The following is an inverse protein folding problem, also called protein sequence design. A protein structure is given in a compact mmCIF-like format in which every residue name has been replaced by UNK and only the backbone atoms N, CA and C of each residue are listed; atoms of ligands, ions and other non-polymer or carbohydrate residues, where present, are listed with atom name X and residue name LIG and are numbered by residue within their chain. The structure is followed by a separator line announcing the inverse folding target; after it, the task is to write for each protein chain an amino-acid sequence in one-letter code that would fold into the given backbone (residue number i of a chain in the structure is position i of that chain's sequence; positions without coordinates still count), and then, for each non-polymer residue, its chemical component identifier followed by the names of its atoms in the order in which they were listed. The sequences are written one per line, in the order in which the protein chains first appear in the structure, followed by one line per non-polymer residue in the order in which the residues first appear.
data_IF_146449753068
#
_entry.id   IF_146449753068
#
_cell.length_a   1.000
_cell.length_b   1.000
_cell.length_c   1.000
_cell.angle_alpha   90.00
_cell.angle_beta   90.00
_cell.angle_gamma   90.00
#
_symmetry.space_group_name_H-M   'P 1'
#
loop_
_entity.id
_entity.type
_entity.pdbx_description
1 polymer ?
#
# COMPACT_ATOMS: atom_id res chain seq x y z
N UNK A 1 5.88 -7.60 20.64
CA UNK A 1 5.20 -7.53 19.51
C UNK A 1 4.24 -6.75 19.23
N UNK A 2 4.32 -4.98 19.22
CA UNK A 2 3.63 -4.40 18.77
C UNK A 2 3.22 -4.08 17.50
N UNK A 3 1.72 -4.42 16.84
CA UNK A 3 1.37 -4.07 15.59
C UNK A 3 0.45 -3.42 15.35
N UNK A 4 0.50 -2.17 14.24
CA UNK A 4 -0.33 -1.02 14.41
C UNK A 4 -1.15 -1.73 12.59
N UNK A 5 -2.50 -1.85 12.82
CA UNK A 5 -3.42 -2.41 11.79
C UNK A 5 -3.82 -1.30 11.20
N UNK A 6 -3.81 -0.87 9.69
CA UNK A 6 -3.86 0.32 9.18
C UNK A 6 -4.99 0.78 8.78
N UNK A 7 -6.03 1.22 8.65
CA UNK A 7 -6.92 2.38 7.70
C UNK A 7 -6.60 3.29 7.02
N UNK A 8 -6.54 3.64 5.17
CA UNK A 8 -5.85 4.74 4.72
C UNK A 8 -7.39 5.05 4.06
N UNK A 9 -6.89 5.98 3.70
CA UNK A 9 -7.99 6.96 3.33
C UNK A 9 -8.07 6.59 1.66
N UNK A 10 -9.04 6.21 1.26
CA UNK A 10 -8.83 5.86 -0.42
C UNK A 10 -8.73 6.90 -1.39
N UNK A 11 -9.24 8.20 -0.89
CA UNK A 11 -9.12 9.71 -1.88
C UNK A 11 -7.82 9.88 -1.73
N UNK A 12 -7.09 10.11 -2.81
CA UNK A 12 -5.95 10.72 -3.12
C UNK A 12 -5.25 11.97 -2.79
N UNK A 13 -6.67 12.38 -2.50
CA UNK A 13 -6.01 14.06 -1.92
C UNK A 13 -5.78 14.26 -0.57
N UNK A 14 -6.13 13.40 0.32
CA UNK A 14 -6.54 12.88 1.70
C UNK A 14 -5.10 12.23 2.04
N UNK A 15 -4.68 11.21 1.14
CA UNK A 15 -3.77 10.38 1.04
C UNK A 15 -1.86 11.05 1.83
N UNK A 16 -1.73 11.75 1.32
CA UNK A 16 -0.67 12.30 1.66
C UNK A 16 -0.30 12.83 3.07
N UNK A 17 -1.04 13.43 3.47
CA UNK A 17 -1.37 13.83 5.04
C UNK A 17 -1.60 12.40 6.23
N UNK A 18 -2.14 11.32 5.88
CA UNK A 18 -2.65 10.07 6.31
C UNK A 18 -1.46 9.85 6.66
N UNK A 19 -0.46 9.11 5.25
CA UNK A 19 0.58 8.47 5.06
C UNK A 19 1.73 9.50 6.30
N UNK A 20 1.93 10.77 6.06
CA UNK A 20 3.09 11.13 7.18
C UNK A 20 2.20 11.00 9.07
N UNK A 21 0.94 11.41 8.98
CA UNK A 21 0.57 10.65 9.96
C UNK A 21 0.71 9.34 10.63
N UNK A 22 0.43 7.93 9.75
CA UNK A 22 1.26 7.04 10.05
C UNK A 22 2.94 6.41 10.51
N UNK A 23 3.68 7.77 9.46
CA UNK A 23 4.82 7.46 9.60
C UNK A 23 5.41 8.03 11.25
N UNK A 24 4.78 9.09 11.21
CA UNK A 24 4.68 9.61 12.45
C UNK A 24 4.35 8.86 13.80
N UNK A 25 3.30 8.27 13.50
CA UNK A 25 2.43 7.20 14.65
C UNK A 25 3.57 5.45 14.99
N UNK A 26 3.65 5.35 13.76
CA UNK A 26 4.56 4.08 13.76
C UNK A 26 5.48 4.30 14.73
N UNK A 27 6.45 5.43 14.60
CA UNK A 27 7.94 6.08 15.34
C UNK A 27 7.54 5.98 16.69
N UNK A 28 6.22 7.26 16.83
CA UNK A 28 6.11 7.32 18.57
C UNK A 28 6.10 6.15 19.32
N UNK A 29 4.68 5.04 18.87
CA UNK A 29 4.35 3.94 18.98
C UNK A 29 5.48 2.69 19.09
N UNK A 30 7.10 2.93 18.51
CA UNK A 30 7.41 1.80 18.73
C UNK A 30 7.35 0.59 17.59
N UNK A 31 6.65 0.54 16.35
CA UNK A 31 5.84 -0.78 16.08
C UNK A 31 6.74 -1.44 15.73
N UNK A 32 6.38 -2.84 15.87
CA UNK A 32 7.70 -4.05 15.22
C UNK A 32 6.88 -4.50 13.88
N UNK A 33 5.67 -4.40 13.58
CA UNK A 33 5.03 -4.68 12.21
C UNK A 33 3.92 -3.33 11.75
N UNK A 34 3.64 -3.06 10.57
CA UNK A 34 3.05 -2.51 10.38
C UNK A 34 2.26 -3.47 9.27
N UNK A 35 0.72 -3.32 9.25
CA UNK A 35 -0.01 -4.15 8.06
C UNK A 35 -0.95 -3.21 7.90
N UNK A 36 -0.69 -2.77 6.38
CA UNK A 36 -1.23 -1.67 5.30
C UNK A 36 -2.78 -2.57 5.16
N UNK A 37 -3.45 -1.43 4.28
CA UNK A 37 -5.08 -2.00 3.73
C UNK A 37 -4.67 -3.08 2.22
N UNK A 38 -5.07 -4.09 1.65
CA UNK A 38 -5.02 -4.59 0.62
C UNK A 38 -5.00 -3.05 -1.01
N UNK A 39 -3.77 -3.35 -1.54
CA UNK A 39 -3.71 -2.34 -2.43
C UNK A 39 -3.69 -1.00 -2.35
N UNK A 40 -2.91 -0.27 -1.35
CA UNK A 40 -3.14 0.71 -0.66
C UNK A 40 -2.44 2.04 -1.35
N UNK A 41 -2.09 1.95 -2.51
CA UNK A 41 -1.09 2.91 -2.95
C UNK A 41 -2.24 3.54 -4.31
N UNK A 42 -2.89 3.09 -4.63
CA UNK A 42 -4.23 3.82 -5.17
C UNK A 42 -5.15 4.01 -5.15
N UNK A 43 -6.49 4.64 -5.76
CA UNK A 43 -7.97 4.40 -5.52
C UNK A 43 -7.92 3.02 -5.75
N UNK A 44 -9.28 2.58 -5.18
CA UNK A 44 -9.90 1.32 -5.61
C UNK A 44 -10.59 1.26 -6.91
N UNK A 45 -9.87 0.42 -7.71
CA UNK A 45 -10.22 0.17 -9.28
C UNK A 45 -11.24 -0.82 -9.69
N UNK A 46 -10.73 -1.83 -8.80
CA UNK A 46 -11.47 -3.35 -8.93
C UNK A 46 -13.27 -2.93 -8.70
N UNK A 47 -13.90 -2.04 -9.51
CA UNK A 47 -15.08 -1.22 -9.10
C UNK A 47 -15.87 -2.43 -10.39
N UNK A 48 -15.63 -2.70 -11.57
CA UNK A 48 -15.92 -3.75 -12.30
C UNK A 48 -15.55 -5.04 -12.87
N UNK A 49 -16.19 -6.04 -13.28
CA UNK A 49 -15.75 -7.16 -13.63
C UNK A 49 -14.62 -7.81 -14.71
N UNK A 50 -14.52 -6.64 -15.73
CA UNK A 50 -13.79 -6.39 -16.59
C UNK A 50 -12.23 -5.76 -16.38
N UNK A 51 -11.58 -6.50 -16.97
CA UNK A 51 -10.20 -6.14 -17.19
C UNK A 51 -9.85 -5.09 -17.98
N UNK A 52 -9.15 -4.13 -17.48
CA UNK A 52 -8.88 -2.39 -17.93
C UNK A 52 -7.44 -2.59 -17.76
N UNK A 53 -6.22 -2.92 -18.70
CA UNK A 53 -4.83 -2.91 -19.20
C UNK A 53 -4.52 -1.40 -18.72
N UNK A 54 -5.27 -0.25 -19.03
CA UNK A 54 -4.61 0.99 -18.83
C UNK A 54 -5.19 1.39 -17.31
N UNK A 55 -6.08 0.89 -16.35
CA UNK A 55 -6.00 1.19 -15.18
C UNK A 55 -5.10 0.38 -14.58
N UNK A 56 -4.80 -1.12 -15.10
CA UNK A 56 -3.80 -1.73 -14.57
C UNK A 56 -2.68 -1.32 -14.43
N UNK A 57 -1.96 -0.50 -15.89
CA UNK A 57 -0.36 -0.20 -15.33
C UNK A 57 -0.52 1.49 -14.63
N UNK A 58 -1.60 2.05 -14.59
CA UNK A 58 -1.31 3.15 -13.85
C UNK A 58 -1.38 3.01 -12.38
N UNK A 59 -2.08 2.30 -11.79
CA UNK A 59 -2.11 1.56 -10.67
C UNK A 59 -0.98 0.62 -10.37
N UNK A 60 -0.30 0.22 -10.95
CA UNK A 60 0.89 -0.61 -10.92
C UNK A 60 2.28 0.75 -10.38
N UNK A 61 2.25 1.48 -11.41
CA UNK A 61 2.98 2.74 -11.45
C UNK A 61 3.25 3.63 -9.96
N UNK A 62 2.13 3.68 -9.47
CA UNK A 62 1.36 4.27 -8.40
C UNK A 62 1.89 3.81 -6.95
N UNK A 63 1.69 2.22 -7.31
CA UNK A 63 2.55 1.56 -5.98
C UNK A 63 4.03 1.43 -6.30
N UNK A 64 4.64 1.32 -7.43
CA UNK A 64 5.66 1.55 -7.41
C UNK A 64 6.27 2.54 -6.72
N UNK A 65 6.00 3.48 -6.95
CA UNK A 65 6.45 4.90 -6.34
C UNK A 65 6.55 4.75 -5.19
N UNK A 66 4.90 4.39 -4.18
CA UNK A 66 5.03 4.41 -2.81
C UNK A 66 6.03 3.27 -2.16
N UNK A 67 6.21 2.33 -3.17
CA UNK A 67 7.01 1.02 -2.47
C UNK A 67 8.29 1.58 -2.31
N UNK A 68 8.48 2.86 -2.43
CA UNK A 68 9.95 3.55 -2.77
C UNK A 68 10.40 4.12 -1.01
N UNK A 69 9.35 4.54 -0.47
CA UNK A 69 8.39 5.17 1.05
C UNK A 69 8.16 4.24 1.87
N UNK A 70 8.49 3.47 1.71
CA UNK A 70 8.10 2.08 2.63
C UNK A 70 9.34 2.19 3.59
N UNK A 71 10.74 1.88 3.49
CA UNK A 71 11.74 2.33 4.61
C UNK A 71 10.99 3.85 5.30
N UNK A 72 10.19 4.57 4.65
CA UNK A 72 10.08 5.42 6.13
C UNK A 72 9.06 4.93 7.66
N UNK A 73 8.95 3.53 7.72
CA UNK A 73 8.06 2.83 8.71
C UNK A 73 9.11 2.26 9.47
N UNK A 74 10.36 2.28 9.11
CA UNK A 74 11.46 1.68 9.72
C UNK A 74 11.48 2.12 11.12
N UNK A 75 11.98 1.47 12.50
CA UNK A 75 12.02 -0.04 12.26
C UNK A 75 11.17 -1.14 12.12
N UNK A 76 9.56 -0.46 11.31
CA UNK A 76 9.42 -1.68 11.93
C UNK A 76 8.73 -2.56 10.55
N UNK A 77 8.60 -3.80 10.23
CA UNK A 77 8.36 -4.56 9.35
C UNK A 77 7.41 -4.29 8.67
N UNK A 78 7.16 -4.10 7.65
CA UNK A 78 5.81 -4.10 6.64
C UNK A 78 5.13 -5.01 6.19
N UNK A 79 3.44 -5.58 6.56
CA UNK A 79 3.06 -6.57 5.75
C UNK A 79 2.16 -5.71 4.78
N UNK A 80 1.97 -5.15 3.83
CA UNK A 80 1.33 -4.72 2.43
C UNK A 80 0.68 -6.05 1.13
N UNK A 81 0.36 -5.48 0.78
CA UNK A 81 0.18 -6.15 -1.06
C UNK A 81 0.97 -5.26 -2.24
N UNK A 82 0.90 -5.61 -2.94
CA UNK A 82 1.18 -4.94 -4.47
C UNK A 82 0.69 -5.86 -5.61
N UNK A 83 0.86 -5.00 -7.07
CA UNK A 83 0.57 -5.83 -7.99
C UNK A 83 1.95 -6.29 -8.72
N UNK A 84 2.10 -7.32 -9.40
CA UNK A 84 2.25 -8.37 -10.18
C UNK A 84 2.36 -8.72 -11.42
N UNK A 85 3.00 -8.80 -12.21
CA UNK A 85 2.63 -9.78 -13.60
C UNK A 85 3.79 -10.68 -13.28
N UNK A 86 2.97 -12.37 -13.56
CA UNK A 86 3.79 -13.76 -12.80
C UNK A 86 3.19 -14.77 -14.43
N UNK A 87 3.82 -15.23 -14.86
CA UNK A 87 3.60 -16.28 -15.85
C UNK A 87 2.50 -15.39 -16.62
N UNK A 88 2.25 -14.64 -17.34
CA UNK A 88 0.90 -13.71 -17.88
C UNK A 88 -0.27 -13.50 -17.19
N UNK A 89 0.02 -13.54 -15.85
CA UNK A 89 -1.32 -13.52 -14.40
C UNK A 89 -0.99 -12.21 -14.12
N UNK A 90 -1.97 -11.32 -13.99
CA UNK A 90 -2.21 -10.20 -13.30
C UNK A 90 -2.53 -10.57 -11.80
N UNK A 91 -1.80 -10.58 -10.51
CA UNK A 91 -2.01 -10.91 -9.32
C UNK A 91 -2.01 -9.46 -8.44
N UNK A 92 -2.74 -9.85 -7.43
CA UNK A 92 -2.71 -8.55 -6.09
C UNK A 92 -1.87 -9.86 -5.16
N UNK A 93 -0.50 -9.08 -5.04
CA UNK A 93 0.66 -9.86 -4.08
C UNK A 93 0.88 -9.85 -2.72
N UNK A 94 0.89 -10.42 -1.28
CA UNK A 94 1.13 -9.92 -0.27
C UNK A 94 2.21 -10.42 -0.45
N UNK A 95 3.04 -9.13 0.68
CA UNK A 95 4.73 -9.32 0.98
C UNK A 95 4.84 -8.98 2.45
N UNK A 96 6.06 -9.33 2.98
CA UNK A 96 6.75 -8.89 4.18
C UNK A 96 8.14 -8.28 4.00
#
# INVERSE_FOLDING_TARGET
MRVTVCELPDERSTFEAAWEALVAYVKEQKSDLVLLPELPFSSWFATTPDFDAIIWQRVQQEHDAMMKRLPELAPATVLSTHLLIEEGRHLNRGFV
#
